data_IF_024139072624
#
_entry.id   IF_024139072624
#
_cell.length_a   1.000
_cell.length_b   1.000
_cell.length_c   1.000
_cell.angle_alpha   90.00
_cell.angle_beta   90.00
_cell.angle_gamma   90.00
#
_symmetry.space_group_name_H-M   'P 1'
#
loop_
_entity.id
_entity.type
_entity.pdbx_description
1 polymer ?
#
# COMPACT_ATOMS: atom_id res chain seq x y z
N UNK A 1 -13.66 11.74 26.37
CA UNK A 1 -12.57 10.86 25.98
C UNK A 1 -12.40 10.78 24.61
N UNK A 2 -11.38 10.70 24.22
CA UNK A 2 -11.40 10.59 22.11
C UNK A 2 -11.17 9.15 22.32
N UNK A 3 -11.39 8.02 21.17
CA UNK A 3 -11.63 6.95 21.52
C UNK A 3 -10.12 5.84 21.30
N UNK A 4 -9.37 6.48 20.25
CA UNK A 4 -7.92 6.50 20.26
C UNK A 4 -7.61 6.41 21.95
N UNK A 5 -7.92 7.48 22.96
CA UNK A 5 -7.22 7.69 24.13
C UNK A 5 -7.50 6.08 24.98
N UNK A 6 -8.78 5.84 24.41
CA UNK A 6 -9.54 4.68 25.28
C UNK A 6 -8.26 2.93 24.63
N UNK A 7 -7.69 3.45 23.62
CA UNK A 7 -7.53 2.33 23.12
C UNK A 7 -6.05 1.86 23.97
N UNK A 8 -5.21 2.98 24.70
CA UNK A 8 -3.90 2.57 25.87
C UNK A 8 -4.70 1.95 27.00
N UNK A 9 -5.78 2.22 27.51
CA UNK A 9 -6.52 1.98 28.71
C UNK A 9 -5.94 0.38 28.71
N UNK A 10 -6.17 -0.55 27.25
CA UNK A 10 -6.08 -2.01 26.76
C UNK A 10 -4.31 -2.27 26.74
N UNK A 11 -3.53 -1.51 27.03
CA UNK A 11 -2.23 -1.79 27.10
C UNK A 11 -1.61 -2.14 28.49
N UNK A 12 -0.78 -3.02 28.60
CA UNK A 12 0.09 -3.23 29.69
C UNK A 12 1.05 -2.37 29.99
N UNK A 13 1.50 -1.57 31.32
CA UNK A 13 2.26 -1.06 31.64
C UNK A 13 3.78 -1.01 30.48
N UNK A 14 4.22 -1.92 30.16
CA UNK A 14 5.24 -1.79 29.38
C UNK A 14 5.16 -1.90 27.75
N UNK A 15 4.16 -1.88 27.60
CA UNK A 15 3.23 -1.43 26.29
C UNK A 15 3.36 -0.25 25.88
N UNK A 16 2.74 0.58 27.06
CA UNK A 16 2.72 1.93 27.41
C UNK A 16 4.13 2.73 27.33
N UNK A 17 5.37 2.04 27.99
CA UNK A 17 6.38 2.77 27.80
C UNK A 17 6.83 2.56 25.96
N UNK A 18 6.85 1.29 25.62
CA UNK A 18 7.51 1.32 24.52
C UNK A 18 6.66 2.25 23.34
N UNK A 19 4.97 2.23 23.68
CA UNK A 19 4.24 3.39 22.67
C UNK A 19 5.05 4.40 22.44
N UNK A 20 5.50 5.17 24.37
CA UNK A 20 5.18 6.37 24.28
C UNK A 20 7.13 6.74 23.90
N UNK A 21 8.18 5.58 24.15
CA UNK A 21 9.13 5.39 22.79
C UNK A 21 9.07 5.47 21.12
N UNK A 22 8.08 4.93 21.10
CA UNK A 22 7.89 4.91 19.66
C UNK A 22 7.42 6.01 19.16
N UNK A 23 6.91 6.50 19.96
CA UNK A 23 6.22 8.18 19.90
C UNK A 23 7.15 8.80 19.45
N UNK A 24 8.20 8.96 20.74
CA UNK A 24 9.04 9.74 20.89
C UNK A 24 10.25 10.05 19.53
N UNK A 25 10.45 8.75 19.14
CA UNK A 25 11.41 8.01 18.00
C UNK A 25 10.57 8.42 16.37
N UNK A 26 9.49 9.04 16.67
CA UNK A 26 8.75 9.28 15.44
C UNK A 26 8.41 8.07 14.25
N UNK A 27 8.35 6.71 14.90
CA UNK A 27 7.86 5.64 14.25
C UNK A 27 6.50 5.54 14.04
N UNK A 28 5.55 5.74 14.81
CA UNK A 28 4.40 6.26 14.61
C UNK A 28 4.12 7.11 13.90
N UNK A 29 4.76 8.02 13.89
CA UNK A 29 4.46 9.07 12.59
C UNK A 29 4.70 8.60 11.74
N UNK A 30 6.24 8.04 11.12
CA UNK A 30 6.34 7.56 9.67
C UNK A 30 5.44 6.05 9.53
N UNK A 31 4.82 5.62 10.04
CA UNK A 31 4.11 4.65 10.15
C UNK A 31 2.52 5.42 9.53
N UNK A 32 2.18 6.58 9.93
CA UNK A 32 0.44 7.26 10.06
C UNK A 32 1.17 7.57 8.34
N UNK A 33 2.36 8.49 8.12
CA UNK A 33 2.31 8.87 6.75
C UNK A 33 2.09 8.01 5.82
N UNK A 34 2.56 6.94 6.09
CA UNK A 34 2.59 5.48 5.12
C UNK A 34 1.64 4.59 4.72
N UNK A 35 0.55 5.06 6.08
CA UNK A 35 -0.98 4.37 6.34
C UNK A 35 -1.54 5.36 5.17
N UNK A 36 -1.35 6.92 5.30
CA UNK A 36 -1.96 7.51 4.80
C UNK A 36 -1.54 8.24 2.83
N UNK A 37 -0.52 7.36 2.90
CA UNK A 37 0.06 7.30 1.37
C UNK A 37 -0.97 6.32 0.46
N UNK A 38 -0.87 4.98 1.96
CA UNK A 38 -1.33 4.22 0.98
C UNK A 38 -3.20 4.08 0.89
N UNK A 39 -4.08 4.93 1.89
CA UNK A 39 -5.11 5.73 1.69
C UNK A 39 -5.33 6.59 0.13
N UNK A 40 -4.50 7.59 -0.14
CA UNK A 40 -4.50 8.46 -1.03
C UNK A 40 -4.29 7.23 -2.88
N UNK A 41 -4.15 6.36 -2.34
CA UNK A 41 -4.66 5.74 -3.68
C UNK A 41 -5.89 5.08 -4.20
N UNK A 42 -6.49 6.36 -3.46
CA UNK A 42 -8.23 5.76 -3.23
C UNK A 42 -9.01 5.74 -5.03
N UNK A 43 -8.07 6.21 -6.19
CA UNK A 43 -8.85 6.09 -7.39
C UNK A 43 -7.56 4.80 -7.94
N UNK A 44 -7.38 3.73 -7.88
CA UNK A 44 -6.62 2.81 -8.46
C UNK A 44 -7.64 2.63 -9.65
N UNK A 45 -7.05 2.83 -11.00
CA UNK A 45 -7.72 2.57 -12.07
C UNK A 45 -6.54 1.41 -12.91
N UNK A 46 -7.77 0.40 -13.16
CA UNK A 46 -6.88 -0.91 -13.67
C UNK A 46 -6.40 -0.25 -14.71
N UNK A 47 -4.74 -0.66 -15.14
CA UNK A 47 -3.38 -0.07 -16.26
C UNK A 47 -3.72 -0.88 -17.60
N UNK A 48 -4.84 -1.67 -17.68
CA UNK A 48 -5.44 -2.46 -18.77
C UNK A 48 -6.73 -1.69 -19.11
N UNK A 49 -7.76 -1.63 -18.30
CA UNK A 49 -8.97 -1.51 -19.13
C UNK A 49 -9.77 -0.21 -18.87
N UNK A 50 -8.99 0.34 -17.83
CA UNK A 50 -9.52 2.04 -17.26
C UNK A 50 -10.55 2.21 -15.81
N UNK A 51 -10.64 0.68 -15.65
CA UNK A 51 -11.86 0.25 -14.76
C UNK A 51 -11.31 0.75 -13.27
N UNK A 52 -12.31 1.31 -12.45
CA UNK A 52 -12.18 1.62 -11.08
C UNK A 52 -11.69 0.39 -10.28
N UNK A 53 -10.49 0.27 -9.29
CA UNK A 53 -10.25 -1.02 -9.21
C UNK A 53 -10.43 -0.69 -7.46
N UNK A 54 -11.17 -1.66 -7.09
CA UNK A 54 -11.38 -2.34 -5.65
C UNK A 54 -10.42 -2.91 -4.83
N UNK A 55 -10.48 -2.53 -3.28
CA UNK A 55 -9.50 -2.66 -2.57
C UNK A 55 -8.69 -4.19 -2.65
N UNK A 56 -9.42 -5.12 -3.06
CA UNK A 56 -8.94 -6.79 -3.29
C UNK A 56 -8.16 -6.91 -4.69
N UNK A 57 -7.88 -5.96 -5.48
CA UNK A 57 -7.16 -5.51 -6.48
C UNK A 57 -5.99 -6.26 -6.56
N UNK A 58 -5.46 -7.07 -7.51
CA UNK A 58 -4.17 -7.48 -8.37
C UNK A 58 -3.30 -6.62 -8.74
N UNK A 59 -1.78 -6.08 -7.76
CA UNK A 59 -0.87 -5.58 -7.96
C UNK A 59 0.50 -6.27 -8.33
N UNK A 60 1.04 -5.69 -9.38
CA UNK A 60 2.26 -6.07 -9.65
C UNK A 60 3.42 -4.80 -9.35
N UNK A 61 4.43 -5.10 -8.70
CA UNK A 61 5.61 -3.91 -7.95
C UNK A 61 6.20 -4.29 -8.94
N UNK A 62 7.17 -3.12 -9.77
CA UNK A 62 8.38 -3.54 -9.92
C UNK A 62 9.24 -2.27 -10.53
N UNK A 63 10.77 -2.56 -10.51
CA UNK A 63 11.57 -1.34 -10.65
C UNK A 63 12.47 -1.52 -9.42
N UNK A 64 13.51 -1.11 -9.17
CA UNK A 64 14.62 -0.96 -8.31
C UNK A 64 14.09 -0.44 -6.63
N UNK A 65 14.10 -0.70 -5.29
CA UNK A 65 13.91 -0.58 -4.35
C UNK A 65 13.89 1.18 -4.21
N UNK A 66 14.56 2.15 -5.29
CA UNK A 66 14.50 3.34 -5.04
C UNK A 66 13.15 4.36 -5.97
N UNK A 67 12.95 3.43 -7.05
CA UNK A 67 11.96 3.46 -7.70
C UNK A 67 10.87 2.82 -8.17
N UNK A 68 10.26 2.02 -6.95
CA UNK A 68 9.44 1.11 -7.21
C UNK A 68 7.93 1.92 -7.88
N UNK A 69 7.82 1.41 -8.87
CA UNK A 69 6.36 1.29 -9.83
C UNK A 69 5.14 0.02 -9.28
N UNK A 70 3.67 0.80 -9.18
CA UNK A 70 3.22 -0.22 -8.99
C UNK A 70 1.91 -0.50 -10.19
N UNK A 71 1.22 -1.84 -10.96
CA UNK A 71 0.28 -1.32 -11.82
C UNK A 71 -0.73 -1.84 -11.11
N UNK A 72 -2.12 -1.67 -10.98
CA UNK A 72 -3.41 -2.06 -10.34
C UNK A 72 -4.11 -3.07 -11.63
N UNK A 73 -4.91 -3.71 -11.08
CA UNK A 73 -5.52 -4.82 -12.11
C UNK A 73 -6.77 -5.38 -11.35
N UNK A 74 -7.89 -4.93 -12.26
CA UNK A 74 -9.61 -5.11 -11.64
C UNK A 74 -9.55 -6.74 -11.45
N UNK A 75 -9.03 -7.90 -12.89
CA UNK A 75 -8.93 -8.90 -12.22
C UNK A 75 -7.70 -9.77 -13.24
N UNK A 76 -7.88 -11.41 -12.80
CA UNK A 76 -6.25 -11.77 -13.45
C UNK A 76 -6.41 -11.91 -14.90
N UNK A 77 -7.68 -11.68 -15.93
CA UNK A 77 -7.70 -11.31 -17.18
C UNK A 77 -6.68 -10.06 -17.63
N UNK A 78 -7.25 -9.03 -16.78
CA UNK A 78 -6.47 -7.84 -17.37
C UNK A 78 -5.00 -7.95 -17.17
N UNK A 79 -4.50 -8.80 -15.81
CA UNK A 79 -3.41 -9.46 -15.25
C UNK A 79 -2.47 -10.06 -16.40
N UNK A 80 -3.29 -10.97 -17.27
CA UNK A 80 -2.63 -12.15 -18.24
C UNK A 80 -2.52 -10.98 -19.73
N UNK A 81 -3.03 -10.08 -19.88
CA UNK A 81 -3.27 -9.54 -20.99
C UNK A 81 -2.06 -8.24 -21.19
N UNK A 82 -2.26 -7.88 -19.99
CA UNK A 82 -0.86 -6.90 -19.92
C UNK A 82 0.91 -7.78 -19.75
N UNK A 83 0.81 -9.08 -18.88
CA UNK A 83 1.81 -9.73 -19.09
C UNK A 83 2.45 -10.33 -20.82
N UNK A 84 1.17 -10.59 -21.17
CA UNK A 84 1.27 -11.09 -22.60
C UNK A 84 1.73 -9.90 -23.79
N UNK A 85 1.14 -8.74 -23.59
CA UNK A 85 1.05 -7.87 -24.44
C UNK A 85 2.21 -6.58 -24.38
N UNK A 86 2.08 -6.45 -22.78
CA UNK A 86 2.91 -5.33 -22.50
C UNK A 86 4.05 -6.11 -21.72
N UNK A 87 4.80 -6.69 -21.37
CA UNK A 87 6.43 -7.11 -20.72
C UNK A 87 6.76 -7.66 -21.49
N UNK A 88 6.12 -8.92 -22.73
CA UNK A 88 6.64 -9.81 -23.85
C UNK A 88 7.37 -9.01 -25.07
N UNK A 89 6.93 -7.85 -25.38
CA UNK A 89 7.27 -7.05 -26.55
C UNK A 89 9.00 -6.58 -26.05
N UNK A 90 9.36 -6.20 -25.11
CA UNK A 90 10.82 -5.57 -24.27
C UNK A 90 11.60 -6.71 -24.58
N UNK A 91 11.46 -7.95 -25.30
CA UNK A 91 12.85 -9.16 -25.49
C UNK A 91 12.94 -9.30 -26.84
N UNK A 92 12.30 -8.88 -27.76
CA UNK A 92 12.50 -8.94 -29.18
C UNK A 92 12.98 -8.11 -29.90
N UNK A 93 13.86 -6.98 -29.40
CA UNK A 93 14.76 -6.71 -30.13
C UNK A 93 16.11 -6.90 -30.20
#
# INVERSE_FOLDING_TARGET
MNDFVKMLDKLSEGEIEQFEKDLKEGYIMRYIERKKEFFKVKDKVCVTCGNNVKDDCFVLIFGEPAIRKKAHFCGTDCLQYFFNKKLRKKHAA
#
